data_IF_399975457420
#
_entry.id   IF_399975457420
#
_cell.length_a   1.000
_cell.length_b   1.000
_cell.length_c   1.000
_cell.angle_alpha   90.00
_cell.angle_beta   90.00
_cell.angle_gamma   90.00
#
_symmetry.space_group_name_H-M   'P 1'
#
loop_
_entity.id
_entity.type
_entity.pdbx_description
1 polymer ?
#
# COMPACT_ATOMS: atom_id res chain seq x y z
N UNK A 1 -18.41 2.60 12.83
CA UNK A 1 -18.32 2.27 11.58
C UNK A 1 -17.36 1.89 11.13
N UNK A 2 -17.48 0.95 10.24
CA UNK A 2 -16.25 -0.13 10.03
C UNK A 2 -15.33 0.58 8.87
N UNK A 3 -14.13 0.84 9.09
CA UNK A 3 -13.05 1.60 8.40
C UNK A 3 -13.12 0.48 6.68
N UNK A 4 -12.05 0.89 5.82
CA UNK A 4 -11.91 0.05 4.32
C UNK A 4 -11.16 -1.23 4.93
N UNK A 5 -10.37 -0.73 5.97
CA UNK A 5 -9.14 -1.78 6.29
C UNK A 5 -9.75 -2.99 6.69
N UNK A 6 -11.13 -2.90 7.99
CA UNK A 6 -11.70 -3.88 8.45
C UNK A 6 -12.55 -4.51 7.92
N UNK A 7 -13.38 -3.74 6.35
CA UNK A 7 -14.18 -4.47 5.26
C UNK A 7 -13.28 -5.29 4.53
N UNK A 8 -11.88 -5.30 4.88
CA UNK A 8 -10.58 -6.24 3.85
C UNK A 8 -10.26 -7.49 4.89
N UNK A 9 -10.87 -7.57 6.20
CA UNK A 9 -10.35 -8.89 7.05
C UNK A 9 -8.75 -7.78 7.69
N UNK A 10 -8.99 -6.66 7.74
CA UNK A 10 -7.67 -6.42 8.49
C UNK A 10 -6.63 -5.95 7.97
N UNK A 11 -5.29 -5.62 9.05
CA UNK A 11 -3.83 -5.28 8.53
C UNK A 11 -3.49 -6.38 8.38
N UNK A 12 -3.78 -7.59 9.08
CA UNK A 12 -3.28 -9.37 8.41
C UNK A 12 -3.30 -9.64 7.08
N UNK A 13 -4.72 -9.30 6.62
CA UNK A 13 -4.59 -9.64 4.76
C UNK A 13 -3.80 -8.65 4.10
N UNK A 14 -3.94 -7.50 4.05
CA UNK A 14 -3.36 -6.24 4.01
C UNK A 14 -1.98 -6.71 3.51
N UNK A 15 -1.33 -6.76 4.90
CA UNK A 15 0.32 -7.08 4.89
C UNK A 15 0.50 -8.80 4.44
N UNK A 16 -0.06 -9.66 4.60
CA UNK A 16 -0.54 -11.24 3.31
C UNK A 16 -0.12 -10.47 1.97
N UNK A 17 -0.98 -9.77 1.53
CA UNK A 17 -1.11 -9.54 -0.05
C UNK A 17 -0.13 -8.76 -0.29
N UNK A 18 1.10 -8.08 0.57
CA UNK A 18 2.37 -7.12 0.27
C UNK A 18 3.43 -7.81 0.20
N UNK A 19 3.10 -9.13 1.18
CA UNK A 19 4.43 -10.06 1.31
C UNK A 19 4.56 -11.03 0.38
N UNK A 20 2.96 -11.20 -0.52
CA UNK A 20 2.74 -12.45 -1.56
C UNK A 20 3.42 -11.65 -2.76
N UNK A 21 3.46 -10.51 -3.13
CA UNK A 21 3.77 -9.68 -3.80
C UNK A 21 5.32 -9.42 -4.08
N UNK A 22 5.98 -9.30 -3.05
CA UNK A 22 7.31 -9.15 -2.92
C UNK A 22 7.98 -10.34 -3.31
N UNK A 23 7.34 -11.22 -2.55
CA UNK A 23 7.79 -13.30 -2.75
C UNK A 23 7.49 -13.65 -4.23
N UNK A 24 6.71 -13.11 -4.59
CA UNK A 24 6.19 -12.68 -6.14
C UNK A 24 7.82 -12.30 -7.43
N UNK A 25 8.03 -10.99 -6.89
CA UNK A 25 8.98 -10.26 -7.62
C UNK A 25 10.40 -10.95 -6.99
N UNK A 26 10.60 -11.30 -5.85
CA UNK A 26 11.44 -11.56 -5.10
C UNK A 26 12.46 -12.70 -5.57
N UNK A 27 11.58 -13.77 -6.61
CA UNK A 27 12.10 -14.54 -7.03
C UNK A 27 13.36 -14.71 -8.08
N UNK A 28 13.22 -13.72 -8.49
CA UNK A 28 13.99 -13.19 -10.13
C UNK A 28 14.94 -12.38 -9.45
N UNK A 29 15.36 -12.34 -8.43
CA UNK A 29 16.49 -11.13 -7.64
C UNK A 29 17.65 -11.60 -6.87
N UNK A 30 18.68 -11.29 -7.23
CA UNK A 30 20.14 -11.24 -6.66
C UNK A 30 19.60 -10.90 -5.16
N UNK A 31 20.13 -11.39 -4.21
CA UNK A 31 20.65 -11.31 -2.98
C UNK A 31 20.17 -9.38 -2.03
N UNK A 32 20.85 -8.87 -2.75
CA UNK A 32 21.41 -7.41 -3.10
C UNK A 32 19.68 -6.65 -3.00
N UNK A 33 19.23 -6.90 -4.49
CA UNK A 33 18.08 -6.38 -4.49
C UNK A 33 16.97 -6.98 -3.62
N UNK A 34 17.09 -8.16 -3.10
CA UNK A 34 15.91 -8.63 -2.36
C UNK A 34 16.27 -7.44 -0.74
N UNK A 35 17.34 -6.95 -0.50
CA UNK A 35 17.43 -6.18 0.99
C UNK A 35 16.65 -5.03 0.59
N UNK A 36 17.03 -4.34 -0.24
CA UNK A 36 16.04 -3.06 -0.72
C UNK A 36 14.25 -3.43 -0.93
N UNK A 37 14.18 -4.82 -1.40
CA UNK A 37 12.62 -5.32 -1.45
C UNK A 37 11.93 -4.89 -0.39
N UNK A 38 12.93 -6.04 0.80
CA UNK A 38 11.75 -5.63 2.22
C UNK A 38 11.87 -4.52 2.78
N UNK A 39 12.55 -3.29 2.98
CA UNK A 39 12.19 -2.28 2.88
C UNK A 39 11.24 -1.54 2.58
N UNK A 40 11.05 -1.55 1.15
CA UNK A 40 9.84 -1.31 0.50
C UNK A 40 8.92 -2.31 0.97
N UNK A 41 8.64 -3.47 1.17
CA UNK A 41 7.56 -4.30 1.27
C UNK A 41 7.15 -3.67 3.13
N UNK A 42 8.19 -3.48 3.87
CA UNK A 42 7.43 -3.50 5.26
C UNK A 42 7.12 -1.80 5.12
N UNK A 43 7.82 -0.62 3.95
CA UNK A 43 6.97 0.61 3.69
C UNK A 43 5.65 0.46 3.15
N UNK A 44 5.77 -0.27 2.33
CA UNK A 44 3.68 -0.51 1.62
C UNK A 44 3.08 -0.92 2.32
N UNK A 45 3.11 -1.81 2.61
CA UNK A 45 2.46 -2.29 3.87
C UNK A 45 1.89 -1.04 4.98
N UNK A 46 2.98 -1.04 5.61
CA UNK A 46 2.55 0.44 6.45
C UNK A 46 1.62 1.52 5.85
N UNK A 47 1.99 1.78 4.41
CA UNK A 47 1.23 2.99 3.73
C UNK A 47 -0.29 2.58 3.38
N UNK A 48 -0.39 1.62 3.01
CA UNK A 48 -1.40 0.96 2.39
C UNK A 48 -2.28 0.76 4.08
N UNK A 49 -1.91 0.06 5.18
CA UNK A 49 -2.35 0.26 6.49
C UNK A 49 -3.31 1.46 7.22
N UNK A 50 -2.28 2.81 6.64
CA UNK A 50 -2.22 3.89 7.10
C UNK A 50 -3.56 4.26 5.58
N UNK A 51 -3.34 4.25 5.15
CA UNK A 51 -4.33 4.88 3.88
C UNK A 51 -5.58 4.16 3.96
N UNK A 52 -5.87 2.95 4.65
CA UNK A 52 -7.32 1.90 4.96
C UNK A 52 -7.90 2.38 6.21
N UNK A 53 -6.78 2.41 7.16
CA UNK A 53 -7.37 2.87 8.67
C UNK A 53 -8.41 4.38 8.91
N UNK A 54 -8.36 4.21 10.65
CA UNK A 54 -8.81 4.87 10.95
C UNK A 54 -8.18 5.95 11.62
N UNK A 55 -6.92 6.25 11.47
CA UNK A 55 -6.16 7.10 12.15
C UNK A 55 -6.47 8.75 11.54
N UNK A 56 -6.59 9.29 12.99
CA UNK A 56 -7.86 10.93 12.50
C UNK A 56 -6.50 11.90 11.45
N UNK A 57 -6.91 12.65 11.03
CA UNK A 57 -7.03 13.10 9.90
C UNK A 57 -5.58 13.39 9.74
N UNK A 58 -4.91 14.67 10.40
CA UNK A 58 -3.57 15.32 10.59
C UNK A 58 -2.71 14.24 10.86
N UNK A 59 -2.67 13.29 11.63
CA UNK A 59 -1.36 12.01 12.02
C UNK A 59 -1.32 11.76 10.96
N UNK A 60 -2.08 10.98 10.21
CA UNK A 60 -3.20 10.04 9.43
C UNK A 60 -2.15 10.79 8.11
N UNK A 61 -2.37 11.68 7.61
CA UNK A 61 -2.14 12.76 6.81
C UNK A 61 -0.03 13.11 6.72
N UNK A 62 0.42 13.00 7.86
CA UNK A 62 1.59 13.50 8.40
C UNK A 62 2.73 12.26 7.87
N UNK A 63 2.05 10.78 8.93
CA UNK A 63 2.09 9.52 8.42
C UNK A 63 2.51 9.19 6.90
N UNK A 64 1.89 9.25 6.55
CA UNK A 64 1.59 8.90 5.01
C UNK A 64 2.56 9.30 3.78
N UNK A 65 2.34 10.82 4.45
CA UNK A 65 3.73 11.91 3.90
C UNK A 65 4.90 11.16 3.73
N UNK A 66 5.51 10.98 5.07
CA UNK A 66 6.86 10.49 5.84
C UNK A 66 6.79 9.01 4.96
N UNK A 67 6.24 8.19 5.01
CA UNK A 67 5.68 7.05 4.12
C UNK A 67 6.13 6.98 2.64
N UNK A 68 5.20 7.69 2.38
CA UNK A 68 5.38 7.94 0.44
C UNK A 68 6.80 8.59 0.10
N UNK A 69 7.37 9.38 0.64
CA UNK A 69 8.88 10.02 0.26
C UNK A 69 10.10 8.80 0.55
N UNK A 70 9.40 7.55 0.84
CA UNK A 70 10.58 6.21 0.75
C UNK A 70 10.32 5.50 -0.12
N UNK A 71 8.82 5.60 -0.45
CA UNK A 71 8.05 4.48 -1.46
C UNK A 71 8.90 4.67 -2.96
N UNK A 72 9.32 3.54 -3.43
CA UNK A 72 9.55 2.99 -4.78
C UNK A 72 8.34 3.08 -5.50
N UNK A 73 8.03 4.74 -6.41
CA UNK A 73 6.66 4.67 -7.56
C UNK A 73 6.44 3.45 -8.20
N UNK A 74 7.49 2.86 -9.19
CA UNK A 74 6.85 1.74 -10.27
C UNK A 74 6.74 0.54 -9.28
N UNK A 75 7.02 0.33 -8.53
CA UNK A 75 6.77 -0.86 -7.40
C UNK A 75 5.55 -0.39 -6.41
N UNK A 76 5.80 0.39 -6.58
CA UNK A 76 3.98 0.92 -5.52
C UNK A 76 2.94 0.67 -6.66
N UNK A 77 2.98 1.07 -7.62
CA UNK A 77 1.88 1.51 -9.13
C UNK A 77 1.78 -0.57 -9.40
N UNK A 78 2.73 -1.16 -9.39
CA UNK A 78 2.80 -2.22 -9.74
C UNK A 78 2.19 -3.26 -8.25
N UNK A 79 2.52 -2.68 -7.62
CA UNK A 79 1.68 -3.11 -5.94
C UNK A 79 0.01 -3.22 -6.24
N UNK A 80 -0.31 -2.07 -6.55
CA UNK A 80 -1.67 -1.70 -6.68
C UNK A 80 -2.11 -2.90 -7.56
N UNK A 81 -1.94 -2.57 -8.54
CA UNK A 81 -1.89 -3.38 -10.03
C UNK A 81 -2.20 -4.66 -9.98
N UNK A 82 -1.39 -5.42 -8.57
CA UNK A 82 -1.64 -6.23 -7.80
C UNK A 82 -2.51 -6.80 -7.10
N UNK A 83 -2.82 -5.79 -6.25
CA UNK A 83 -3.57 -6.40 -5.14
C UNK A 83 -5.05 -6.07 -5.40
N UNK A 84 -5.54 -5.89 -5.98
CA UNK A 84 -7.12 -5.45 -6.37
C UNK A 84 -7.38 -6.68 -6.74
N UNK A 85 -6.72 -7.67 -7.73
CA UNK A 85 -6.96 -9.19 -8.83
C UNK A 85 -6.81 -9.93 -7.21
N UNK A 86 -6.34 -9.60 -6.16
CA UNK A 86 -5.25 -10.45 -4.94
C UNK A 86 -6.72 -10.59 -3.99
N UNK A 87 -7.23 -9.55 -3.97
CA UNK A 87 -8.32 -9.25 -3.09
C UNK A 87 -9.76 -10.07 -3.45
N UNK A 88 -10.19 -9.90 -4.59
CA UNK A 88 -11.40 -10.67 -4.98
C UNK A 88 -11.14 -11.72 -5.07
N UNK A 89 -9.95 -12.93 -5.11
CA UNK A 89 -9.56 -14.42 -5.25
C UNK A 89 -9.87 -14.27 -3.58
N UNK A 90 -9.08 -13.44 -3.16
CA UNK A 90 -9.80 -13.89 -1.04
C UNK A 90 -10.71 -13.77 -1.00
N UNK A 91 -11.55 -13.29 -1.72
CA UNK A 91 -13.24 -13.35 -1.42
C UNK A 91 -13.81 -11.87 -1.20
N UNK A 92 -12.55 -10.54 -1.55
CA UNK A 92 -13.03 -9.72 -0.85
C UNK A 92 -14.27 -8.62 -2.23
N UNK A 93 -15.24 -8.00 -2.11
CA UNK A 93 -16.00 -7.63 -3.36
C UNK A 93 -15.34 -6.60 -4.33
N UNK A 94 -15.55 -7.44 -5.50
CA UNK A 94 -14.27 -6.22 -6.69
C UNK A 94 -14.83 -4.81 -6.06
N UNK A 95 -15.77 -4.30 -5.97
CA UNK A 95 -16.41 -2.63 -5.74
C UNK A 95 -15.74 -2.60 -4.74
N UNK A 96 -15.45 -3.09 -3.36
CA UNK A 96 -14.75 -2.61 -2.35
C UNK A 96 -13.13 -3.23 -2.74
N UNK A 97 -12.52 -4.09 -3.01
CA UNK A 97 -10.92 -4.14 -3.63
C UNK A 97 -10.50 -2.66 -4.74
N UNK A 98 -11.72 -1.87 -5.63
CA UNK A 98 -11.14 -1.06 -6.47
C UNK A 98 -10.99 0.38 -5.47
N UNK A 99 -12.60 0.44 -4.88
CA UNK A 99 -12.52 1.63 -3.43
C UNK A 99 -11.48 1.69 -2.80
N UNK A 100 -10.66 0.51 -2.23
CA UNK A 100 -9.83 0.16 -1.44
C UNK A 100 -8.40 0.84 -2.64
N UNK A 101 -8.16 0.35 -3.59
CA UNK A 101 -7.11 0.91 -4.68
C UNK A 101 -7.13 1.97 -5.14
N UNK A 102 -7.95 2.85 -5.41
CA UNK A 102 -8.67 4.41 -5.49
C UNK A 102 -8.30 5.25 -4.06
N UNK A 103 -8.72 4.86 -2.85
CA UNK A 103 -8.05 5.42 -1.93
C UNK A 103 -6.80 5.48 -1.27
N UNK A 104 -6.08 3.91 -1.82
CA UNK A 104 -4.65 4.26 -1.64
C UNK A 104 -3.90 4.88 -2.39
N UNK A 105 -4.08 5.25 -3.89
CA UNK A 105 -3.76 5.64 -5.05
C UNK A 105 -3.90 7.39 -4.88
N UNK A 106 -4.95 7.62 -4.42
CA UNK A 106 -5.19 9.01 -4.26
C UNK A 106 -4.56 10.01 -3.36
N UNK A 107 -4.50 8.94 -1.92
CA UNK A 107 -3.34 9.72 -0.73
C UNK A 107 -2.15 9.77 -1.29
N UNK A 108 -1.36 8.94 -1.96
CA UNK A 108 -0.13 8.42 -2.53
C UNK A 108 0.19 10.01 -3.51
N UNK A 109 -1.20 9.93 -4.15
CA UNK A 109 -0.69 11.25 -5.07
C UNK A 109 -1.10 12.51 -4.32
N UNK A 110 -1.46 12.59 -3.44
CA UNK A 110 -2.00 13.85 -2.52
C UNK A 110 -0.55 13.95 -1.86
N UNK A 111 0.50 13.16 -1.33
CA UNK A 111 1.60 13.38 -0.85
C UNK A 111 2.69 13.27 -1.77
N UNK A 112 2.35 12.88 -3.05
CA UNK A 112 3.47 13.68 -3.96
C UNK A 112 3.59 14.46 -4.67
N UNK A 113 2.27 15.38 -4.62
CA UNK A 113 2.03 16.77 -4.87
C UNK A 113 2.61 17.89 -3.82
N UNK A 114 1.71 17.30 -1.92
CA UNK A 114 2.75 18.23 -1.21
C UNK A 114 4.43 18.17 -1.52
N UNK A 115 4.92 16.91 -2.03
CA UNK A 115 6.22 16.81 -2.04
C UNK A 115 6.97 17.91 -2.95
N UNK A 116 6.19 17.71 -4.15
CA UNK A 116 6.47 18.81 -5.08
C UNK A 116 6.53 20.26 -5.15
N UNK A 117 5.39 20.78 -4.36
CA UNK A 117 5.52 22.53 -3.74
C UNK A 117 6.17 22.61 -2.48
N UNK A 118 7.36 21.45 -2.18
CA UNK A 118 7.89 22.05 -0.91
C UNK A 118 9.13 22.20 -1.79
N UNK A 119 9.91 21.92 -2.29
CA UNK A 119 11.46 21.98 -3.10
C UNK A 119 11.34 22.96 -4.02
#
# INVERSE_FOLDING_TARGET
>A
MSNLLEQVGGAPVVDRTVAEFYQSIGRHLSSFESCDHHKQEVRQSRFLNTALGSEPGPVRADRARFLARGLNRPLFEALLEFLQPRLVELGVPRQLSSDLVEAAEDLYGTCETGLSLAS
#
